data_IF_102729067935
#
_entry.id   IF_102729067935
#
_cell.length_a   1.000
_cell.length_b   1.000
_cell.length_c   1.000
_cell.angle_alpha   90.00
_cell.angle_beta   90.00
_cell.angle_gamma   90.00
#
_symmetry.space_group_name_H-M   'P 1'
#
loop_
_entity.id
_entity.type
_entity.pdbx_description
1 polymer ?
#
# COMPACT_ATOMS: atom_id res chain seq x y z
N UNK A 1 10.35 25.27 -9.27
CA UNK A 1 8.82 25.22 -8.48
C UNK A 1 8.44 24.46 -9.75
N UNK A 2 7.48 23.47 -9.54
CA UNK A 2 5.91 23.30 -10.29
C UNK A 2 5.41 24.21 -11.01
N UNK A 3 4.46 23.95 -12.14
CA UNK A 3 4.48 25.18 -12.86
C UNK A 3 2.56 25.38 -12.38
N UNK A 4 2.25 24.41 -11.93
CA UNK A 4 0.71 24.60 -11.77
C UNK A 4 0.60 25.59 -10.48
N UNK A 5 0.16 26.45 -10.63
CA UNK A 5 -0.48 27.52 -9.30
C UNK A 5 -1.46 26.54 -7.90
N UNK A 6 -2.09 25.64 -8.35
CA UNK A 6 -3.16 25.11 -7.37
C UNK A 6 -2.30 24.39 -6.81
N UNK A 7 -1.31 23.84 -6.58
CA UNK A 7 -0.73 22.63 -6.15
C UNK A 7 0.33 23.32 -5.22
N UNK A 8 -0.01 23.56 -3.78
CA UNK A 8 0.94 23.94 -2.74
C UNK A 8 2.41 23.23 -2.82
N UNK A 9 3.37 23.91 -2.56
CA UNK A 9 5.08 23.42 -2.60
C UNK A 9 5.24 23.74 -0.89
N UNK A 10 4.67 24.37 -0.06
CA UNK A 10 4.91 24.50 1.34
C UNK A 10 4.95 23.17 2.18
N UNK A 11 5.96 23.22 2.88
CA UNK A 11 6.33 21.62 3.76
C UNK A 11 4.91 21.75 4.76
N UNK A 12 4.77 23.11 5.73
CA UNK A 12 3.45 22.70 6.56
C UNK A 12 2.28 22.78 6.09
N UNK A 13 1.86 22.86 4.72
CA UNK A 13 0.70 22.66 4.04
C UNK A 13 0.45 20.91 3.64
N UNK A 14 1.52 20.06 3.11
CA UNK A 14 1.80 19.12 3.25
C UNK A 14 1.84 18.04 4.05
N UNK A 15 2.76 18.34 5.42
CA UNK A 15 2.21 17.33 6.05
C UNK A 15 1.34 17.43 7.26
N UNK A 16 0.60 19.18 7.06
CA UNK A 16 -0.90 18.79 7.57
C UNK A 16 -2.16 18.22 6.78
N UNK A 17 -1.98 18.49 5.65
CA UNK A 17 -2.89 16.96 4.52
C UNK A 17 -2.76 15.75 4.40
N UNK A 18 -1.38 15.25 5.18
CA UNK A 18 -1.43 14.11 5.10
C UNK A 18 -1.68 13.72 6.47
N UNK A 19 -1.45 14.09 7.82
CA UNK A 19 -1.37 13.78 9.06
C UNK A 19 -3.20 14.35 9.14
N UNK A 20 -3.89 14.62 8.87
CA UNK A 20 -5.21 15.18 8.92
C UNK A 20 -5.93 14.33 7.95
N UNK A 21 -5.46 13.69 7.20
CA UNK A 21 -6.12 12.70 5.99
C UNK A 21 -7.17 12.04 6.97
N UNK A 22 -8.57 11.92 5.81
CA UNK A 22 -9.82 10.98 6.40
C UNK A 22 -9.36 9.45 5.67
N UNK A 23 -10.12 8.35 6.29
CA UNK A 23 -9.84 7.11 6.43
C UNK A 23 -9.85 6.66 4.74
N UNK A 24 -10.51 7.21 4.21
CA UNK A 24 -10.44 7.29 2.74
C UNK A 24 -9.38 7.45 2.42
N UNK A 25 -8.77 8.75 2.54
CA UNK A 25 -7.34 9.24 1.82
C UNK A 25 -6.52 8.31 2.46
N UNK A 26 -6.38 8.35 3.73
CA UNK A 26 -5.29 7.31 4.01
C UNK A 26 -5.13 6.30 3.03
N UNK A 27 -6.17 5.15 3.52
CA UNK A 27 -6.44 4.33 2.28
C UNK A 27 -5.81 4.41 0.82
N UNK A 28 -5.78 5.07 0.09
CA UNK A 28 -5.18 5.56 -0.69
C UNK A 28 -3.52 5.74 -1.17
N UNK A 29 -3.09 6.47 0.38
CA UNK A 29 -2.13 7.07 0.93
C UNK A 29 -0.85 5.34 1.47
N UNK A 30 -1.74 4.70 2.22
CA UNK A 30 -1.55 3.39 2.61
C UNK A 30 -1.09 2.33 1.38
N UNK A 31 -0.57 2.47 0.74
CA UNK A 31 -0.73 1.61 -0.69
C UNK A 31 0.72 0.94 -0.97
N UNK A 32 0.93 -0.73 -1.18
CA UNK A 32 2.16 -0.90 -1.35
C UNK A 32 2.60 -1.61 -2.59
N UNK A 33 3.83 -1.98 -3.50
CA UNK A 33 4.01 -2.30 -4.57
C UNK A 33 3.83 -3.71 -4.75
N UNK A 34 3.10 -4.23 -5.76
CA UNK A 34 3.09 -5.59 -6.10
C UNK A 34 4.89 -6.01 -6.40
N UNK A 35 4.67 -7.35 -6.15
CA UNK A 35 5.20 -8.30 -6.40
C UNK A 35 5.31 -8.63 -8.19
N UNK A 36 6.44 -9.03 -8.93
CA UNK A 36 7.18 -8.44 -9.77
C UNK A 36 5.96 -9.50 -11.14
N UNK A 37 5.75 -11.21 -10.57
CA UNK A 37 4.59 -11.60 -11.23
C UNK A 37 3.10 -10.96 -11.26
N UNK A 38 2.66 -10.57 -10.16
CA UNK A 38 1.37 -9.07 -10.23
C UNK A 38 1.54 -8.37 -11.29
N UNK A 39 2.54 -7.61 -11.25
CA UNK A 39 2.91 -6.61 -11.97
C UNK A 39 2.68 -6.81 -13.65
N UNK A 40 3.01 -8.05 -13.63
CA UNK A 40 3.11 -8.57 -15.34
C UNK A 40 1.73 -9.10 -15.66
N UNK A 41 1.18 -9.49 -14.25
CA UNK A 41 -0.47 -10.14 -14.64
C UNK A 41 -1.15 -8.78 -14.53
N UNK A 42 -1.35 -7.85 -13.68
CA UNK A 42 -2.40 -7.04 -13.95
C UNK A 42 -2.15 -5.36 -14.20
N UNK A 43 -0.36 -5.45 -14.36
CA UNK A 43 0.22 -4.32 -15.18
C UNK A 43 0.21 -3.11 -14.34
N UNK A 44 0.15 -3.32 -13.39
CA UNK A 44 -0.31 -1.88 -12.10
C UNK A 44 1.15 -1.85 -11.34
N UNK A 45 1.78 -1.19 -10.64
CA UNK A 45 2.83 -0.84 -10.07
C UNK A 45 2.41 -1.37 -7.89
N UNK A 46 1.65 -0.60 -7.93
CA UNK A 46 0.91 -0.59 -6.42
C UNK A 46 -0.60 -0.44 -6.22
N UNK A 47 -0.93 -0.89 -4.76
CA UNK A 47 -2.20 -1.12 -4.78
C UNK A 47 -2.90 -1.00 -3.18
N UNK A 48 -3.76 -0.17 -2.80
CA UNK A 48 -3.90 -0.48 -1.21
C UNK A 48 -3.94 -1.71 -0.91
N UNK A 49 -3.22 -1.60 0.62
CA UNK A 49 -3.32 -2.64 1.35
C UNK A 49 -4.07 -2.84 1.82
N UNK A 50 -4.98 -4.49 2.00
CA UNK A 50 -6.14 -4.58 2.19
C UNK A 50 -6.02 -5.94 3.37
N UNK A 51 -6.70 -6.05 4.45
CA UNK A 51 -6.68 -7.29 5.64
C UNK A 51 -6.44 -8.88 4.49
N UNK A 52 -6.29 -9.92 5.01
CA UNK A 52 -5.58 -11.50 3.86
C UNK A 52 -5.02 -10.59 3.03
N UNK A 53 -4.49 -9.90 2.08
CA UNK A 53 -3.37 -9.53 1.27
C UNK A 53 -2.10 -10.64 1.97
N UNK A 54 -1.38 -11.46 1.49
CA UNK A 54 0.06 -11.95 1.84
C UNK A 54 0.89 -10.62 1.15
N UNK A 55 1.94 -10.52 2.14
CA UNK A 55 2.94 -9.70 1.91
C UNK A 55 4.27 -9.96 2.16
N UNK A 56 5.41 -9.70 2.11
CA UNK A 56 6.42 -10.13 2.25
C UNK A 56 7.45 -8.64 2.52
N UNK A 57 7.93 -8.34 3.77
CA UNK A 57 8.52 -6.98 4.15
C UNK A 57 10.08 -7.49 3.26
N UNK A 58 9.95 -6.42 3.20
CA UNK A 58 11.88 -6.12 2.21
C UNK A 58 12.41 -5.30 2.79
N UNK A 59 12.30 -4.18 3.95
CA UNK A 59 13.15 -3.27 4.41
C UNK A 59 12.91 -3.42 6.24
N UNK A 60 13.72 -3.08 7.12
CA UNK A 60 13.68 -3.09 8.30
C UNK A 60 14.45 -4.73 8.82
N UNK A 61 13.85 -4.31 10.55
CA UNK A 61 14.92 -6.09 11.04
C UNK A 61 13.95 -7.23 11.11
N UNK A 62 12.59 -6.97 10.03
CA UNK A 62 12.15 -8.22 9.82
C UNK A 62 11.99 -8.61 8.30
N UNK A 63 13.29 -7.67 7.55
CA UNK A 63 13.19 -7.96 5.77
C UNK A 63 13.49 -10.07 5.92
N UNK A 64 12.26 -10.39 4.71
CA UNK A 64 12.24 -11.71 4.26
C UNK A 64 11.43 -12.67 4.66
N UNK A 65 10.82 -11.82 5.63
CA UNK A 65 9.71 -12.52 6.51
C UNK A 65 8.19 -12.73 5.37
N UNK A 66 7.45 -13.33 5.66
CA UNK A 66 6.29 -13.52 4.47
C UNK A 66 5.46 -13.25 5.76
N UNK A 67 4.08 -13.10 5.83
CA UNK A 67 2.80 -13.51 6.53
C UNK A 67 1.59 -12.52 5.87
N UNK A 68 1.01 -12.98 6.49
CA UNK A 68 -0.94 -12.13 5.90
C UNK A 68 -1.09 -11.37 6.75
N UNK A 69 -1.83 -9.99 6.05
CA UNK A 69 -1.76 -8.59 6.79
C UNK A 69 -3.25 -9.70 7.47
N UNK A 70 -2.87 -9.47 9.05
CA UNK A 70 -4.09 -9.60 10.19
C UNK A 70 -4.85 -8.24 9.93
N UNK A 71 -4.26 -6.93 10.51
CA UNK A 71 -5.05 -5.88 10.42
C UNK A 71 -4.12 -4.68 9.61
N UNK A 72 -4.94 -3.80 8.83
CA UNK A 72 -4.40 -2.16 8.62
C UNK A 72 -4.95 -1.03 9.30
N UNK A 73 -3.80 -0.32 10.11
CA UNK A 73 -4.68 0.16 11.27
C UNK A 73 -3.88 1.57 10.80
N UNK A 74 -5.08 2.34 10.40
CA UNK A 74 -4.98 3.65 9.43
C UNK A 74 -5.03 4.69 10.31
N UNK A 75 -5.08 4.79 11.54
CA UNK A 75 -5.08 5.99 12.70
C UNK A 75 -3.46 6.18 13.04
N UNK A 76 -2.49 4.51 13.04
CA UNK A 76 -1.28 4.61 13.23
C UNK A 76 -0.16 4.76 11.85
N UNK A 77 -1.29 4.55 10.74
CA UNK A 77 -0.37 4.29 9.77
C UNK A 77 0.92 3.01 9.75
N UNK A 78 0.34 2.16 10.24
CA UNK A 78 0.88 0.75 10.22
C UNK A 78 -0.02 -0.42 9.74
N UNK A 79 0.88 -1.59 9.02
CA UNK A 79 0.08 -2.91 9.37
C UNK A 79 0.45 -3.88 10.34
N UNK A 80 -0.15 -4.37 10.62
CA UNK A 80 0.40 -5.66 11.45
C UNK A 80 0.15 -6.74 10.12
N UNK A 81 1.48 -7.52 10.30
CA UNK A 81 1.53 -8.99 9.61
C UNK A 81 1.75 -10.10 10.49
N UNK A 82 1.01 -11.26 10.54
CA UNK A 82 0.96 -12.65 11.04
C UNK A 82 2.81 -12.81 11.09
N UNK A 83 2.72 -13.98 12.22
CA UNK A 83 4.18 -13.99 12.56
C UNK A 83 5.06 -12.98 12.72
N UNK A 84 4.67 -11.64 13.05
CA UNK A 84 5.53 -10.73 12.86
C UNK A 84 5.68 -9.94 14.56
N UNK A 85 5.38 -10.63 15.48
CA UNK A 85 5.22 -10.12 16.77
C UNK A 85 6.30 -9.82 17.64
N UNK A 86 6.41 -9.44 19.10
CA UNK A 86 7.38 -9.29 19.27
C UNK A 86 6.98 -9.66 21.15
N UNK A 87 8.12 -10.50 21.65
CA UNK A 87 7.23 -11.29 22.81
C UNK A 87 8.12 -10.25 24.12
N UNK A 88 7.25 -10.06 24.93
CA UNK A 88 6.91 -9.29 26.46
C UNK A 88 7.34 -9.82 27.31
N UNK A 89 8.17 -9.49 28.31
CA UNK A 89 9.00 -9.79 29.46
C UNK A 89 7.54 -10.98 30.32
N UNK A 90 6.54 -10.92 29.77
CA UNK A 90 5.69 -11.83 30.66
C UNK A 90 5.63 -12.56 29.91
N UNK A 91 6.12 -13.45 28.68
CA UNK A 91 5.68 -14.38 27.81
C UNK A 91 4.36 -14.02 26.62
N UNK A 92 3.83 -12.88 26.65
CA UNK A 92 2.89 -12.25 25.80
C UNK A 92 3.16 -11.72 24.36
N UNK A 93 2.54 -12.19 23.47
CA UNK A 93 3.30 -11.75 22.15
C UNK A 93 2.54 -10.17 21.97
N UNK A 94 2.76 -9.29 21.46
CA UNK A 94 2.23 -8.37 20.61
C UNK A 94 2.66 -7.87 19.11
N UNK A 95 2.01 -7.53 18.30
CA UNK A 95 2.28 -7.65 16.81
C UNK A 95 2.90 -6.32 16.59
N UNK A 96 3.91 -6.52 15.90
CA UNK A 96 5.00 -4.86 15.78
C UNK A 96 4.15 -4.26 14.72
N UNK A 97 3.69 -3.09 14.23
CA UNK A 97 3.54 -2.17 13.13
C UNK A 97 4.40 -2.06 11.85
N UNK A 98 4.28 -2.58 10.55
CA UNK A 98 5.19 -2.27 9.82
C UNK A 98 4.40 -1.17 9.01
N UNK A 99 5.14 -0.03 8.44
CA UNK A 99 5.25 0.65 7.46
C UNK A 99 4.68 -0.03 6.40
N UNK A 100 3.15 0.32 4.86
CA UNK A 100 3.25 -0.32 4.45
C UNK A 100 4.18 -0.20 2.96
N UNK A 101 4.78 0.81 2.86
CA UNK A 101 6.22 0.93 1.83
C UNK A 101 7.04 0.00 2.61
N UNK A 102 7.20 -0.40 2.82
CA UNK A 102 8.29 -1.19 3.12
C UNK A 102 8.08 -2.84 2.88
N UNK A 103 6.99 -3.31 2.61
CA UNK A 103 6.57 -4.87 2.41
C UNK A 103 6.03 -4.36 0.70
N UNK A 104 6.21 -5.59 0.40
CA UNK A 104 5.69 -6.08 -1.13
C UNK A 104 4.73 -7.11 -0.78
N UNK A 105 3.24 -6.71 -1.59
CA UNK A 105 2.65 -7.80 -1.95
C UNK A 105 2.84 -9.03 -2.44
N UNK A 106 2.35 -10.07 -2.20
CA UNK A 106 3.01 -11.68 -2.98
C UNK A 106 1.91 -12.31 -3.39
N UNK A 107 0.23 -12.14 -2.39
CA UNK A 107 -0.53 -12.48 -3.10
C UNK A 107 -1.72 -11.33 -2.57
N UNK A 108 -3.20 -11.34 -3.42
CA UNK A 108 -4.26 -10.23 -3.53
C UNK A 108 -5.16 -11.25 -3.43
N UNK A 109 -5.84 -10.51 -2.35
CA UNK A 109 -7.27 -10.91 -1.74
C UNK A 109 -8.31 -10.38 -2.91
N UNK A 110 -8.64 -10.85 -3.88
CA UNK A 110 -9.37 -10.54 -4.82
C UNK A 110 -10.95 -10.48 -4.36
N UNK A 111 -11.58 -9.31 -4.82
CA UNK A 111 -12.99 -9.09 -4.52
C UNK A 111 -13.36 -8.39 -5.78
N UNK A 112 -14.93 -8.28 -6.21
CA UNK A 112 -15.35 -7.30 -7.20
C UNK A 112 -14.69 -5.82 -7.49
N UNK A 113 -14.65 -5.16 -6.20
CA UNK A 113 -14.55 -3.88 -5.99
C UNK A 113 -12.70 -4.06 -5.99
N UNK A 114 -12.14 -5.01 -5.99
CA UNK A 114 -10.52 -4.65 -6.16
C UNK A 114 -10.11 -4.89 -7.63
N UNK A 115 -11.14 -5.92 -8.04
CA UNK A 115 -10.71 -5.98 -9.57
C UNK A 115 -10.89 -4.46 -10.19
N UNK A 116 -12.07 -4.32 -9.99
CA UNK A 116 -12.48 -2.81 -10.33
C UNK A 116 -11.63 -1.75 -10.51
N UNK A 117 -10.74 -1.85 -9.32
CA UNK A 117 -9.44 -0.86 -9.16
C UNK A 117 -8.37 -1.62 -9.82
N UNK A 118 -7.96 -2.52 -10.20
CA UNK A 118 -6.93 -3.30 -10.86
C UNK A 118 -7.18 -2.76 -12.70
N UNK A 119 -8.69 -2.85 -12.90
CA UNK A 119 -8.55 -2.91 -14.79
C UNK A 119 -8.84 -0.85 -14.66
N UNK A 120 -9.32 -0.26 -13.80
CA UNK A 120 -8.99 1.47 -13.84
C UNK A 120 -7.31 1.75 -13.72
N UNK A 121 -6.46 0.67 -12.72
CA UNK A 121 -4.92 0.92 -13.06
C UNK A 121 -4.56 0.52 -14.16
N UNK A 122 -4.44 -0.12 -14.67
CA UNK A 122 -4.03 -0.85 -15.76
C UNK A 122 -3.75 -0.31 -16.50
N UNK A 123 -2.24 0.22 -17.40
CA UNK A 123 -1.94 0.84 -17.59
C UNK A 123 -1.64 0.25 -19.38
N UNK A 124 -2.22 -0.46 -19.33
CA UNK A 124 -2.02 -1.04 -20.57
C UNK A 124 -3.19 -0.71 -21.64
N UNK A 125 -4.34 -0.18 -21.21
CA UNK A 125 -5.34 0.19 -21.54
C UNK A 125 -5.32 2.07 -21.76
N UNK A 126 -4.78 2.75 -20.46
CA UNK A 126 -4.07 4.21 -20.90
C UNK A 126 -2.86 4.49 -22.24
N UNK A 127 -2.32 3.39 -22.21
CA UNK A 127 -1.68 3.56 -23.34
C UNK A 127 -2.30 3.36 -24.80
N UNK A 128 -3.62 2.50 -24.83
CA UNK A 128 -4.29 2.89 -25.99
C UNK A 128 -5.36 4.11 -26.51
N UNK A 129 -5.75 4.17 -25.47
CA UNK A 129 -6.50 5.24 -25.25
C UNK A 129 -5.70 6.22 -25.82
N UNK A 130 -4.83 6.55 -25.03
CA UNK A 130 -3.58 7.73 -26.08
C UNK A 130 -3.63 7.87 -27.31
N UNK A 131 -3.44 6.62 -27.47
CA UNK A 131 -2.89 6.18 -28.91
C UNK A 131 -4.04 6.11 -30.24
N UNK A 132 -5.49 6.38 -29.55
CA UNK A 132 -5.86 6.38 -30.43
C UNK A 132 -6.82 7.78 -30.77
N UNK A 133 -6.10 8.91 -30.06
CA UNK A 133 -6.61 10.32 -30.04
C UNK A 133 -5.34 11.03 -30.75
N UNK A 134 -4.51 10.20 -31.41
CA UNK A 134 -3.89 10.95 -32.48
C UNK A 134 -3.75 10.44 -34.00
#
# INVERSE_FOLDING_TARGET
MKFSADVSSSRSKCRKAHFTASSNERRKIMSSPLSKELREKYNTRSIPVRTDDEVMIVRGSFKGREGKVVQVYRKKWVIHVERVNREKVNGATAPIGIHPSNVVITKLKIDKSRQAILDRKDRSKKNKDAMQQV
#
